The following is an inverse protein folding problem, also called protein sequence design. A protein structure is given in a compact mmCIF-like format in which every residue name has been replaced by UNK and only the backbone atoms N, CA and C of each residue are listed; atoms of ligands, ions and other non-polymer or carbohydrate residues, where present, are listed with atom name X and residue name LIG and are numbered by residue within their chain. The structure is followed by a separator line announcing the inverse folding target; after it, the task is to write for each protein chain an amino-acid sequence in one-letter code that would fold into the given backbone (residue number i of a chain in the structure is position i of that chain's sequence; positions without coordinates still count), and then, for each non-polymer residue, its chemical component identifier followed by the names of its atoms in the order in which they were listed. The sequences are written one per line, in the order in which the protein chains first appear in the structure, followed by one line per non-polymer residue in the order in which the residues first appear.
data_IF_064943530153
#
_entry.id   IF_064943530153
#
_cell.length_a   1.000
_cell.length_b   1.000
_cell.length_c   1.000
_cell.angle_alpha   90.00
_cell.angle_beta   90.00
_cell.angle_gamma   90.00
#
_symmetry.space_group_name_H-M   'P 1'
#
loop_
_entity.id
_entity.type
_entity.pdbx_description
1 polymer ?
#
# COMPACT_ATOMS: atom_id res chain seq x y z
N UNK A 1 -7.32 -11.63 -9.49
CA UNK A 1 -9.11 -11.39 -8.63
C UNK A 1 -9.40 -10.11 -7.96
N UNK A 2 -8.95 -9.27 -7.55
CA UNK A 2 -8.82 -7.92 -6.81
C UNK A 2 -8.78 -7.07 -8.43
N UNK A 3 -7.64 -7.01 -9.00
CA UNK A 3 -7.53 -6.05 -10.47
C UNK A 3 -8.87 -5.82 -11.44
N UNK A 4 -8.96 -7.06 -11.38
CA UNK A 4 -9.98 -7.28 -12.78
C UNK A 4 -11.60 -7.25 -12.29
N UNK A 5 -11.83 -7.69 -10.74
CA UNK A 5 -12.90 -7.22 -10.40
C UNK A 5 -13.37 -6.26 -10.54
N UNK A 6 -12.08 -5.08 -9.72
CA UNK A 6 -12.03 -3.48 -9.69
C UNK A 6 -12.58 -3.11 -11.61
N UNK A 7 -11.56 -3.70 -12.06
CA UNK A 7 -11.51 -2.89 -13.33
C UNK A 7 -12.76 -2.86 -13.97
N UNK A 8 -13.46 -4.41 -14.12
CA UNK A 8 -14.66 -4.91 -14.72
C UNK A 8 -15.61 -4.14 -14.15
N UNK A 9 -15.85 -3.73 -12.47
CA UNK A 9 -17.16 -2.87 -12.01
C UNK A 9 -16.49 -1.84 -12.40
N UNK A 10 -15.31 -1.12 -12.59
CA UNK A 10 -15.39 0.11 -12.84
C UNK A 10 -15.84 0.45 -14.46
N UNK A 11 -15.78 -0.10 -15.39
CA UNK A 11 -15.65 -0.36 -16.79
C UNK A 11 -17.62 -0.54 -16.56
N UNK A 12 -18.18 -1.06 -16.25
CA UNK A 12 -19.60 -1.35 -15.66
C UNK A 12 -20.44 -0.21 -15.37
N UNK A 13 -19.69 0.55 -14.31
CA UNK A 13 -20.62 2.19 -13.63
C UNK A 13 -20.02 2.78 -14.93
N UNK A 14 -18.84 2.99 -15.95
CA UNK A 14 -18.33 4.23 -16.60
C UNK A 14 -19.49 3.48 -17.90
N UNK A 15 -20.09 2.25 -18.16
CA UNK A 15 -21.02 2.39 -19.25
C UNK A 15 -22.22 2.31 -19.21
N UNK A 16 -22.68 1.93 -17.95
CA UNK A 16 -24.42 1.64 -17.44
C UNK A 16 -24.59 3.07 -17.07
N UNK A 17 -24.45 3.95 -16.41
CA UNK A 17 -24.27 4.97 -15.35
C UNK A 17 -23.97 6.11 -15.99
N UNK A 18 -23.02 6.01 -16.89
CA UNK A 18 -22.15 7.04 -17.57
C UNK A 18 -21.31 8.20 -16.66
N UNK A 19 -21.22 7.58 -15.80
CA UNK A 19 -20.11 8.03 -14.39
C UNK A 19 -18.72 9.24 -15.07
N UNK A 20 -18.79 9.72 -14.61
CA UNK A 20 -17.34 10.59 -15.13
C UNK A 20 -16.04 10.57 -13.35
N UNK A 21 -14.84 9.65 -13.39
CA UNK A 21 -14.93 10.22 -12.12
C UNK A 21 -13.86 11.52 -12.11
N UNK A 22 -14.08 11.63 -10.76
CA UNK A 22 -13.26 13.36 -10.49
C UNK A 22 -12.00 12.85 -10.52
N UNK A 23 -11.53 12.35 -9.54
CA UNK A 23 -10.61 11.20 -8.99
C UNK A 23 -10.60 9.99 -8.72
N UNK A 24 -9.49 9.09 -8.96
CA UNK A 24 -9.07 7.88 -8.58
C UNK A 24 -8.42 7.19 -7.56
N UNK A 25 -8.49 6.43 -7.13
CA UNK A 25 -7.22 5.93 -5.68
C UNK A 25 -7.82 5.01 -5.07
N UNK A 26 -6.77 3.97 -4.83
CA UNK A 26 -7.18 2.43 -4.53
C UNK A 26 -5.93 2.52 -3.40
N UNK A 27 -5.88 1.48 -2.67
CA UNK A 27 -5.11 0.92 -1.50
C UNK A 27 -4.23 -0.06 -1.65
N UNK A 28 -2.94 0.69 -1.56
CA UNK A 28 -1.61 -0.86 -2.36
C UNK A 28 -2.05 -1.72 -3.76
N UNK A 29 -2.02 -2.74 -3.54
CA UNK A 29 -2.72 -3.18 -4.77
C UNK A 29 -4.02 -2.52 -5.56
N UNK A 30 -5.00 -2.01 -4.94
CA UNK A 30 -5.98 -0.71 -5.70
C UNK A 30 -5.31 0.40 -6.23
N UNK A 31 -4.29 0.86 -5.94
CA UNK A 31 -3.26 1.82 -6.66
C UNK A 31 -3.12 1.30 -8.37
N UNK A 32 -2.44 0.17 -8.49
CA UNK A 32 -2.76 0.04 -9.67
C UNK A 32 -3.92 -0.86 -10.48
N UNK A 33 -4.84 -0.83 -9.41
CA UNK A 33 -6.23 -0.96 -10.47
C UNK A 33 -6.70 0.63 -10.70
N UNK A 34 -6.17 1.67 -9.77
CA UNK A 34 -6.49 2.87 -10.09
C UNK A 34 -6.14 3.43 -11.84
N UNK A 35 -4.70 3.07 -11.61
CA UNK A 35 -3.66 4.12 -12.59
C UNK A 35 -4.10 2.98 -14.15
N UNK A 36 -4.74 1.16 -13.68
CA UNK A 36 -5.51 0.78 -15.01
C UNK A 36 -6.67 1.21 -15.24
N UNK A 37 -7.48 1.85 -14.82
CA UNK A 37 -8.88 2.16 -15.09
C UNK A 37 -8.43 3.66 -15.45
N UNK A 38 -7.75 4.66 -14.94
CA UNK A 38 -6.95 5.89 -15.87
C UNK A 38 -6.30 5.22 -17.08
N UNK A 39 -6.21 4.45 -17.62
CA UNK A 39 -5.27 4.48 -18.79
C UNK A 39 -4.08 4.56 -18.65
N UNK A 40 -3.44 4.71 -17.96
CA UNK A 40 -2.20 4.20 -17.62
C UNK A 40 -1.36 3.14 -17.67
N UNK A 41 -1.74 1.88 -17.30
CA UNK A 41 -1.51 0.87 -17.49
C UNK A 41 -2.72 -0.08 -18.34
N UNK A 42 -2.19 -0.73 -19.49
CA UNK A 42 -3.15 -1.52 -20.51
C UNK A 42 -3.07 -2.46 -19.52
N UNK A 43 -4.59 -3.09 -19.39
CA UNK A 43 -5.24 -3.97 -18.73
C UNK A 43 -4.76 -5.24 -18.30
N UNK A 44 -3.88 -5.66 -19.48
CA UNK A 44 -3.80 -7.39 -19.68
C UNK A 44 -2.15 -7.08 -19.23
N UNK A 45 -1.41 -5.97 -18.90
CA UNK A 45 -0.09 -5.26 -18.90
C UNK A 45 -0.53 -5.63 -17.15
N UNK A 46 -0.94 -5.03 -16.56
CA UNK A 46 -1.68 -4.61 -15.52
C UNK A 46 -1.37 -5.87 -14.22
N UNK A 47 -2.58 -7.24 -15.82
CA UNK A 47 -2.58 -8.91 -14.96
C UNK A 47 -1.32 -9.15 -14.48
N UNK A 48 -0.27 -9.31 -15.59
CA UNK A 48 1.06 -9.62 -15.27
C UNK A 48 1.91 -8.99 -14.16
N UNK A 49 1.51 -7.35 -14.14
CA UNK A 49 2.68 -6.50 -12.93
C UNK A 49 2.11 -6.99 -11.75
N UNK A 50 0.37 -7.37 -11.69
CA UNK A 50 0.29 -7.46 -10.15
C UNK A 50 0.32 -8.87 -9.97
N UNK A 51 0.85 -10.07 -10.72
CA UNK A 51 0.94 -11.26 -10.85
C UNK A 51 2.53 -11.16 -9.99
N UNK A 52 3.38 -10.91 -10.85
CA UNK A 52 4.98 -10.50 -10.58
C UNK A 52 4.76 -9.72 -9.10
N UNK A 53 4.45 -8.60 -8.95
CA UNK A 53 4.25 -7.81 -7.74
C UNK A 53 3.95 -9.04 -6.37
N UNK A 54 2.95 -9.72 -6.51
CA UNK A 54 2.26 -10.69 -5.54
C UNK A 54 3.57 -11.97 -5.43
N UNK A 55 3.95 -12.00 -6.61
CA UNK A 55 4.86 -13.08 -6.08
C UNK A 55 6.44 -12.75 -5.74
N UNK A 56 6.21 -11.56 -5.69
CA UNK A 56 8.30 -10.48 -5.60
C UNK A 56 7.93 -10.40 -4.05
N UNK A 57 7.10 -10.04 -3.41
CA UNK A 57 6.82 -9.97 -2.23
C UNK A 57 6.34 -11.08 -0.95
N UNK A 58 5.79 -12.35 -1.96
CA UNK A 58 5.90 -13.40 -1.13
C UNK A 58 6.97 -14.10 -1.14
N UNK A 59 7.96 -13.73 -2.01
CA UNK A 59 8.98 -14.56 -2.13
C UNK A 59 10.47 -14.03 -1.65
N UNK A 60 10.04 -12.63 -0.96
CA UNK A 60 10.99 -11.29 -0.68
C UNK A 60 11.65 -12.39 1.31
N UNK A 61 10.73 -12.69 1.77
CA UNK A 61 10.79 -12.60 3.53
C UNK A 61 10.21 -14.72 3.49
N UNK A 62 11.45 -14.74 4.67
CA UNK A 62 11.06 -15.78 5.36
C UNK A 62 9.69 -15.73 6.79
N UNK A 63 8.59 -16.07 5.73
CA UNK A 63 7.49 -16.02 6.65
C UNK A 63 7.01 -16.03 7.88
N UNK A 64 7.78 -16.96 8.70
CA UNK A 64 7.93 -17.36 10.04
C UNK A 64 8.65 -16.20 10.71
N UNK A 65 9.55 -15.62 9.79
CA UNK A 65 10.20 -14.58 10.99
C UNK A 65 9.72 -13.04 10.44
N UNK A 66 8.56 -13.07 10.50
CA UNK A 66 7.84 -11.31 10.15
C UNK A 66 6.51 -11.76 10.49
N UNK A 67 6.07 -10.75 10.94
CA UNK A 67 4.07 -10.03 11.13
C UNK A 67 3.65 -8.89 10.67
N UNK A 68 2.52 -8.61 11.31
CA UNK A 68 1.56 -7.63 10.68
C UNK A 68 0.50 -7.52 11.40
N UNK A 69 0.41 -6.29 12.36
CA UNK A 69 -0.82 -6.28 12.68
C UNK A 69 -1.69 -4.81 13.03
N UNK A 70 -2.73 -5.24 12.75
CA UNK A 70 -4.01 -3.94 12.99
C UNK A 70 -3.78 -3.18 14.41
N UNK A 71 -3.59 -1.81 14.41
CA UNK A 71 -3.87 -1.70 15.64
C UNK A 71 -5.12 -0.09 15.59
N UNK A 72 -5.50 -0.28 16.96
CA UNK A 72 -7.30 0.34 16.73
C UNK A 72 -7.23 0.83 17.82
N UNK A 73 -7.58 2.14 18.18
CA UNK A 73 -7.94 3.25 18.87
C UNK A 73 -6.56 4.09 19.37
N UNK A 74 -5.55 3.91 19.06
CA UNK A 74 -4.50 4.96 19.54
C UNK A 74 -4.14 6.06 18.19
N UNK A 75 -3.26 6.85 18.25
CA UNK A 75 -3.15 8.25 16.91
C UNK A 75 -1.74 7.59 17.05
N UNK A 76 -1.75 8.44 15.69
CA UNK A 76 -0.31 7.96 14.93
C UNK A 76 1.27 8.19 15.90
N UNK A 77 1.17 9.15 16.74
CA UNK A 77 2.53 9.46 17.05
C UNK A 77 2.62 8.82 18.24
N UNK A 78 1.45 7.63 18.91
CA UNK A 78 1.54 6.94 20.09
C UNK A 78 2.45 5.59 19.59
N UNK A 79 2.08 5.53 18.35
CA UNK A 79 1.48 4.00 17.79
C UNK A 79 3.66 3.99 16.68
N UNK A 80 4.17 5.26 16.67
CA UNK A 80 4.97 5.96 16.34
C UNK A 80 6.07 5.85 17.06
N UNK A 81 6.12 6.18 18.27
CA UNK A 81 6.64 6.34 19.31
C UNK A 81 7.38 4.63 19.79
N UNK A 82 5.99 3.94 19.88
CA UNK A 82 6.32 2.47 20.38
C UNK A 82 6.97 1.87 19.57
N UNK A 83 6.79 2.12 18.02
CA UNK A 83 7.65 1.17 16.91
C UNK A 83 8.79 1.30 17.10
N UNK A 84 9.46 3.01 17.13
CA UNK A 84 10.82 3.57 17.33
C UNK A 84 11.41 2.56 18.49
N UNK A 85 10.71 2.45 19.65
CA UNK A 85 11.44 1.78 20.88
C UNK A 85 11.65 0.71 20.74
N UNK A 86 10.84 -0.32 19.85
CA UNK A 86 11.09 -1.81 19.58
C UNK A 86 11.72 -1.98 18.40
N UNK A 87 12.27 -0.85 17.69
CA UNK A 87 13.02 -1.03 16.68
C UNK A 87 14.70 -0.94 17.19
N UNK A 88 15.30 -1.73 16.49
CA UNK A 88 16.76 -1.90 16.34
C UNK A 88 17.53 -2.17 14.68
N UNK A 89 18.88 -2.05 14.88
CA UNK A 89 19.65 -2.77 13.81
C UNK A 89 19.17 -3.98 13.48
N UNK A 90 18.61 -4.79 14.26
CA UNK A 90 18.51 -6.19 13.60
C UNK A 90 17.07 -6.51 13.72
N UNK A 91 16.49 -5.77 14.28
CA UNK A 91 14.97 -5.79 14.40
C UNK A 91 14.06 -4.61 14.05
N UNK A 92 13.19 -4.89 13.10
CA UNK A 92 12.64 -3.48 12.68
C UNK A 92 11.04 -3.86 12.96
N UNK A 93 10.10 -2.82 13.14
CA UNK A 93 8.93 -2.60 12.92
C UNK A 93 8.50 -1.00 12.86
N UNK A 94 7.64 -0.78 11.82
CA UNK A 94 7.43 0.25 10.95
C UNK A 94 5.94 0.43 11.11
N UNK A 95 5.25 1.34 11.12
CA UNK A 95 3.93 1.94 11.05
C UNK A 95 3.58 1.40 9.08
N UNK A 96 3.25 0.44 8.25
CA UNK A 96 3.07 0.24 7.41
C UNK A 96 1.80 0.81 6.56
N UNK A 97 0.77 1.33 7.26
CA UNK A 97 -0.65 1.71 6.74
C UNK A 97 -1.45 2.80 7.73
N UNK A 98 -1.29 3.42 7.25
CA UNK A 98 -2.11 4.96 8.48
C UNK A 98 -3.58 4.95 7.20
N UNK A 99 -4.55 4.20 7.81
CA UNK A 99 -5.81 4.02 7.23
C UNK A 99 -6.54 5.30 7.78
N UNK A 100 -6.68 5.74 8.76
CA UNK A 100 -7.48 6.66 9.38
C UNK A 100 -6.38 7.15 11.05
N UNK A 101 -7.45 8.20 11.36
CA UNK A 101 -6.61 8.57 13.11
C UNK A 101 -6.17 7.88 13.78
N UNK A 102 -7.44 6.79 13.85
CA UNK A 102 -7.04 6.05 14.86
C UNK A 102 -6.90 4.43 14.46
N UNK A 103 -6.62 4.26 13.05
CA UNK A 103 -6.59 2.55 12.63
C UNK A 103 -5.36 2.88 11.74
N UNK A 104 -4.39 1.91 12.60
CA UNK A 104 -2.82 1.62 11.61
C UNK A 104 -2.87 0.33 11.42
N UNK A 105 -1.64 0.13 10.70
CA UNK A 105 -1.03 -1.20 10.97
C UNK A 105 0.29 -1.29 11.02
N UNK A 106 0.89 -1.76 11.68
CA UNK A 106 2.32 -2.07 12.08
C UNK A 106 2.93 -3.33 11.63
N UNK A 107 3.94 -3.57 10.57
CA UNK A 107 4.71 -4.32 10.00
C UNK A 107 6.43 -4.74 9.93
N UNK A 108 6.86 -5.57 10.43
CA UNK A 108 8.19 -5.50 10.75
C UNK A 108 8.89 -7.31 10.80
N UNK A 109 9.38 -7.34 11.49
CA UNK A 109 9.98 -8.77 12.58
C UNK A 109 9.03 -8.91 13.17
N UNK A 110 9.05 -10.50 13.40
CA UNK A 110 7.86 -11.16 14.03
C UNK A 110 7.90 -10.29 15.60
N UNK A 111 9.23 -10.90 16.35
CA UNK A 111 9.11 -10.47 17.54
C UNK A 111 9.37 -8.67 17.92
N UNK A 112 9.38 -8.13 17.33
CA UNK A 112 9.56 -6.41 17.16
C UNK A 112 8.07 -6.17 17.52
N UNK A 113 7.14 -6.78 16.39
CA UNK A 113 5.88 -6.78 16.13
C UNK A 113 5.05 -7.08 17.58
N UNK A 114 5.39 -8.48 17.88
CA UNK A 114 4.91 -8.94 18.99
C UNK A 114 4.96 -7.75 20.20
N UNK A 115 6.35 -7.41 20.64
CA UNK A 115 6.42 -6.88 21.57
C UNK A 115 5.91 -4.95 21.35
N UNK A 116 6.00 -4.76 20.45
CA UNK A 116 4.71 -3.54 19.85
C UNK A 116 3.44 -3.38 20.14
N UNK A 117 3.30 -4.59 20.10
CA UNK A 117 1.92 -5.11 20.55
C UNK A 117 1.08 -4.86 21.58
N UNK A 118 1.91 -5.69 22.75
CA UNK A 118 2.16 -5.93 24.42
C UNK A 118 1.82 -4.52 24.60
N UNK A 119 3.05 -3.37 24.44
CA UNK A 119 3.33 -2.36 24.32
C UNK A 119 1.91 -1.50 24.10
N UNK A 120 1.53 -1.56 23.00
CA UNK A 120 0.10 -0.93 23.06
C UNK A 120 -1.49 -1.03 23.17
N UNK A 121 -1.48 -2.39 23.53
CA UNK A 121 -2.30 -3.26 24.19
C UNK A 121 -2.44 -2.14 25.16
N UNK A 122 -1.51 -2.73 26.45
CA UNK A 122 -1.28 -1.79 27.48
C UNK A 122 -2.23 -0.48 27.56
N UNK A 123 -1.91 0.21 26.83
CA UNK A 123 -2.34 1.73 26.41
C UNK A 123 -3.33 1.97 26.18
N UNK A 124 -4.10 0.58 25.62
CA UNK A 124 -5.84 0.44 25.65
C UNK A 124 -5.97 0.33 24.42
N UNK A 125 -4.91 0.01 23.04
CA UNK A 125 -5.67 -0.38 21.95
C UNK A 125 -6.11 -1.66 21.65
N UNK A 126 -6.73 -2.00 20.68
CA UNK A 126 -7.38 -3.49 20.53
C UNK A 126 -6.33 -4.00 19.25
N UNK A 127 -6.16 -4.74 19.07
CA UNK A 127 -5.00 -5.34 18.42
C UNK A 127 -5.26 -6.46 17.59
N UNK A 128 -5.27 -6.23 16.18
CA UNK A 128 -5.27 -7.79 15.50
C UNK A 128 -4.72 -8.37 14.70
N UNK A 129 -3.62 -9.34 14.97
CA UNK A 129 -2.50 -10.11 13.98
C UNK A 129 -3.03 -10.34 12.47
N UNK A 130 -2.81 -9.90 11.25
CA UNK A 130 -3.16 -10.46 9.78
C UNK A 130 -2.44 -11.52 9.74
N UNK A 131 -3.32 -12.33 9.21
CA UNK A 131 -3.19 -13.60 8.36
C UNK A 131 -2.43 -13.07 7.09
N UNK A 132 -1.11 -12.70 7.15
CA UNK A 132 -0.50 -12.17 5.77
C UNK A 132 0.79 -13.34 5.79
N UNK A 133 2.26 -13.26 4.65
CA UNK A 133 2.91 -13.84 4.39
C UNK A 133 4.28 -13.30 4.17
N UNK A 134 3.90 -12.17 4.45
CA UNK A 134 5.32 -10.98 4.71
C UNK A 134 4.99 -9.82 5.03
N UNK A 135 5.98 -8.65 5.37
CA UNK A 135 6.28 -7.88 6.31
C UNK A 135 5.69 -6.51 5.24
N UNK A 136 4.51 -6.52 5.04
CA UNK A 136 4.12 -5.39 3.61
C UNK A 136 4.62 -4.15 4.19
N UNK A 137 5.33 -3.28 2.94
CA UNK A 137 4.78 -2.05 3.25
C UNK A 137 5.97 -1.47 4.21
N UNK A 138 7.27 -2.16 4.31
CA UNK A 138 8.45 -2.00 5.16
C UNK A 138 10.17 -2.02 4.73
N UNK A 139 10.74 -1.64 5.02
CA UNK A 139 11.86 -1.26 4.53
C UNK A 139 12.29 -3.13 4.34
N UNK A 140 12.18 -3.66 5.11
CA UNK A 140 11.90 -5.35 4.62
C UNK A 140 11.53 -6.03 3.50
N UNK A 141 10.48 -4.84 2.48
CA UNK A 141 10.21 -5.54 1.35
C UNK A 141 11.40 -5.38 -0.01
N UNK A 142 12.37 -4.68 0.74
CA UNK A 142 13.62 -3.69 -0.29
C UNK A 142 13.56 -4.67 -1.44
N UNK A 143 13.79 -5.96 -1.11
CA UNK A 143 14.48 -6.92 -2.45
C UNK A 143 13.31 -7.34 -3.25
N UNK A 144 12.10 -7.45 -3.13
CA UNK A 144 11.04 -6.65 -3.71
C UNK A 144 10.52 -6.00 -4.38
N UNK A 145 10.91 -4.58 -3.86
CA UNK A 145 10.98 -3.24 -4.46
C UNK A 145 11.90 -3.44 -5.83
N UNK A 146 13.38 -3.97 -5.72
CA UNK A 146 14.29 -3.91 -6.70
C UNK A 146 13.63 -4.79 -7.80
N UNK A 147 13.27 -6.26 -7.49
CA UNK A 147 12.62 -6.94 -8.39
C UNK A 147 11.67 -6.48 -9.47
N UNK A 148 10.58 -5.47 -8.40
CA UNK A 148 9.54 -4.99 -9.05
C UNK A 148 10.20 -3.80 -9.90
N UNK A 149 10.40 -3.05 -9.88
CA UNK A 149 11.07 -1.93 -10.79
C UNK A 149 11.75 -2.52 -11.70
N UNK A 150 12.54 -3.42 -11.82
CA UNK A 150 13.01 -4.45 -13.13
C UNK A 150 11.90 -4.86 -13.75
N UNK A 151 10.68 -5.82 -12.98
CA UNK A 151 9.78 -5.80 -13.88
C UNK A 151 8.92 -4.60 -14.22
N UNK A 152 8.28 -3.51 -13.62
CA UNK A 152 8.00 -2.14 -14.24
C UNK A 152 8.61 -1.33 -15.52
N UNK A 153 9.83 -1.92 -15.70
CA UNK A 153 10.61 -0.95 -16.91
C UNK A 153 10.09 -1.99 -18.41
N UNK A 154 9.61 -3.36 -18.20
CA UNK A 154 9.44 -4.08 -19.43
C UNK A 154 8.28 -3.38 -19.94
N UNK A 155 7.30 -2.62 -19.48
CA UNK A 155 5.95 -1.99 -19.71
C UNK A 155 6.10 -0.58 -20.16
N UNK A 156 4.96 -0.70 -20.87
CA UNK A 156 5.34 1.36 -21.24
C UNK A 156 3.97 1.56 -20.50
N UNK A 157 4.01 2.95 -19.65
CA UNK A 157 2.99 3.69 -19.28
C UNK A 157 2.50 4.97 -20.05
N UNK A 158 1.45 5.24 -19.76
CA UNK A 158 0.71 6.36 -20.42
C UNK A 158 0.13 7.23 -19.57
N UNK A 159 0.14 8.67 -19.95
CA UNK A 159 -0.63 9.54 -19.08
C UNK A 159 -2.16 9.18 -18.93
N UNK A 160 -2.37 9.78 -17.57
CA UNK A 160 -3.43 9.19 -17.11
C UNK A 160 -4.80 10.60 -17.54
N UNK A 161 -5.90 9.79 -17.66
CA UNK A 161 -7.07 10.14 -18.17
C UNK A 161 -7.54 11.01 -16.98
N UNK A 162 -7.63 10.50 -15.93
CA UNK A 162 -8.32 10.78 -14.67
C UNK A 162 -7.06 10.83 -13.96
N UNK A 163 -6.89 11.96 -12.95
CA UNK A 163 -5.23 12.22 -11.85
C UNK A 163 -6.35 10.67 -10.78
N UNK A 164 -5.06 10.17 -10.31
CA UNK A 164 -5.00 9.15 -9.56
C UNK A 164 -3.43 9.51 -8.14
N UNK A 165 -4.57 9.31 -7.13
CA UNK A 165 -3.27 9.71 -5.79
C UNK A 165 -2.99 8.24 -5.45
N UNK A 166 -1.58 8.98 -5.29
CA UNK A 166 -0.53 7.57 -4.56
C UNK A 166 -0.66 7.57 -3.77
N UNK A 167 0.03 6.33 -2.66
CA UNK A 167 -0.20 5.74 -1.24
C UNK A 167 0.84 6.11 -1.27
N UNK A 168 2.15 6.49 -1.84
CA UNK A 168 3.67 7.21 -0.90
C UNK A 168 3.07 8.30 -0.52
N UNK A 169 2.38 8.92 -0.91
CA UNK A 169 2.60 10.66 -0.19
C UNK A 169 1.31 11.34 -0.58
N UNK A 170 0.24 10.84 -0.86
CA UNK A 170 -1.29 10.97 -0.64
C UNK A 170 -1.42 12.44 -1.78
N UNK A 171 -0.56 12.33 -2.29
CA UNK A 171 -0.65 13.41 -3.64
C UNK A 171 -1.08 12.95 -5.36
N UNK A 172 -1.39 13.67 -6.24
CA UNK A 172 -1.27 12.81 -7.65
C UNK A 172 -0.28 12.72 -8.26
N UNK A 173 -0.39 11.98 -8.98
CA UNK A 173 0.64 11.28 -10.39
C UNK A 173 0.12 12.58 -10.54
N UNK A 174 1.39 12.74 -11.34
CA UNK A 174 1.92 14.71 -12.00
C UNK A 174 1.70 13.87 -14.15
N UNK A 175 3.13 12.72 -14.16
CA UNK A 175 3.44 12.37 -15.30
C UNK A 175 3.62 11.00 -15.45
N UNK A 176 3.50 10.37 -16.24
CA UNK A 176 3.25 8.36 -16.85
C UNK A 176 4.93 8.61 -15.91
N UNK A 177 5.78 9.14 -16.06
CA UNK A 177 7.21 9.17 -16.01
C UNK A 177 7.18 8.73 -14.05
N UNK A 178 6.33 9.07 -13.50
CA UNK A 178 6.41 9.03 -11.97
C UNK A 178 5.73 7.68 -11.50
N UNK A 179 5.09 6.90 -12.65
CA UNK A 179 4.47 5.78 -12.25
C UNK A 179 5.43 4.71 -11.25
N UNK A 180 6.53 4.25 -12.18
CA UNK A 180 7.56 3.54 -11.93
C UNK A 180 8.34 3.72 -10.60
N UNK A 181 8.93 4.79 -10.42
CA UNK A 181 9.52 5.06 -9.66
C UNK A 181 8.11 5.26 -7.62
N UNK A 182 6.81 5.44 -7.93
CA UNK A 182 6.14 5.46 -7.06
C UNK A 182 5.97 4.31 -6.49
N UNK A 183 5.50 3.48 -7.46
CA UNK A 183 5.03 1.98 -7.75
C UNK A 183 5.94 1.18 -6.91
N UNK A 184 6.86 1.21 -6.87
CA UNK A 184 8.49 1.23 -6.26
C UNK A 184 8.35 1.35 -5.12
N UNK A 185 8.65 2.01 -4.98
CA UNK A 185 8.66 3.29 -3.13
C UNK A 185 7.52 2.61 -2.65
N UNK A 186 6.30 2.52 -3.13
CA UNK A 186 5.09 1.91 -2.38
C UNK A 186 5.27 0.25 -1.84
N UNK A 187 6.16 -0.55 -2.41
CA UNK A 187 6.63 -1.32 -1.86
C UNK A 187 7.03 -1.25 -0.51
N UNK A 188 7.95 -0.76 0.00
CA UNK A 188 8.33 -0.23 0.92
C UNK A 188 8.35 0.62 2.09
N UNK A 189 7.60 1.52 1.49
CA UNK A 189 6.68 3.02 2.19
C UNK A 189 5.38 2.61 2.44
N UNK A 190 4.85 3.20 3.79
CA UNK A 190 3.34 3.10 4.60
C UNK A 190 3.23 3.59 3.73
N UNK A 191 1.44 3.15 3.26
CA UNK A 191 0.69 3.43 2.72
C UNK A 191 -0.38 4.68 3.45
N UNK A 192 -0.47 6.01 2.90
CA UNK A 192 -0.59 6.65 3.38
C UNK A 192 -2.40 7.55 3.11
N UNK A 193 -3.14 6.19 3.18
CA UNK A 193 -4.37 6.58 2.89
C UNK A 193 -5.55 7.22 4.05
N UNK A 194 -4.99 7.74 5.00
CA UNK A 194 -5.73 8.63 5.46
C UNK A 194 -5.68 10.22 4.76
N UNK A 195 -4.08 10.59 3.90
CA UNK A 195 -4.12 11.32 3.73
C UNK A 195 -4.15 11.76 2.34
N UNK A 196 -4.63 10.28 1.68
CA UNK A 196 -5.34 9.88 0.03
C UNK A 196 -6.41 10.61 0.82
N UNK A 197 -7.38 10.28 1.91
CA UNK A 197 -8.81 10.57 1.88
C UNK A 197 -9.20 12.17 2.17
N UNK A 198 -8.19 12.26 3.06
CA UNK A 198 -8.14 14.09 3.21
C UNK A 198 -7.81 14.98 2.09
N UNK A 199 -7.11 14.42 1.24
CA UNK A 199 -7.04 15.18 -0.52
C UNK A 199 -8.44 14.86 -0.92
N UNK A 200 -9.07 14.05 -0.93
CA UNK A 200 -10.28 13.96 -1.99
C UNK A 200 -11.49 14.68 -1.43
N UNK A 201 -11.25 14.84 0.05
CA UNK A 201 -12.31 15.51 0.42
C UNK A 201 -11.97 16.98 -0.14
N UNK A 202 -10.84 17.37 0.36
CA UNK A 202 -10.90 18.79 0.00
C UNK A 202 -10.96 19.09 -1.29
N UNK A 203 -11.25 18.60 -1.90
CA UNK A 203 -11.07 18.38 -3.70
C UNK A 203 -12.94 18.75 -3.66
N UNK A 204 -13.50 18.09 -3.02
CA UNK A 204 -15.25 18.35 -2.50
C UNK A 204 -15.70 16.89 -3.20
#
# INVERSE_FOLDING_TARGET
ALLTVSYAMFQYCMQEFGLSPKYLAGHSLGELSALTCAGAIKFEDAIKIVKQRGKFMQESVVSEASSMAAIIGLEYDIVQHVCNLNSSEKEIVVISNYNSRDRLVISGHKYAVEQACEYLKSMGADIVFLQVSAPFHSPLMESAAQKFELELQKYTFHDLTWPVVSNVNGVIYKEARDIVPNLTQQIVSQVQWKSTMEYLESQG
#
